data_IF_334380909497
#
_entry.id   IF_334380909497
#
_cell.length_a   1.000
_cell.length_b   1.000
_cell.length_c   1.000
_cell.angle_alpha   90.00
_cell.angle_beta   90.00
_cell.angle_gamma   90.00
#
_symmetry.space_group_name_H-M   'P 1'
#
loop_
_entity.id
_entity.type
_entity.pdbx_description
1 polymer ?
#
# COMPACT_ATOMS: atom_id res chain seq x y z
N UNK A 1 12.51 -4.84 40.85
CA UNK A 1 12.64 -5.13 39.47
C UNK A 1 12.40 -6.03 38.28
N UNK A 2 11.29 -5.91 37.56
CA UNK A 2 10.71 -6.60 36.68
C UNK A 2 11.78 -7.19 35.69
N UNK A 3 12.00 -8.53 35.23
CA UNK A 3 13.06 -9.02 34.36
C UNK A 3 12.13 -8.91 32.66
N UNK A 4 12.74 -7.87 32.29
CA UNK A 4 12.55 -7.84 30.76
C UNK A 4 12.51 -9.33 30.12
N UNK A 5 11.01 -9.59 29.81
CA UNK A 5 11.42 -11.03 29.05
C UNK A 5 12.04 -10.89 27.90
N UNK A 6 12.70 -12.14 27.14
CA UNK A 6 13.35 -12.53 26.57
C UNK A 6 12.23 -12.22 25.42
N UNK A 7 12.59 -11.73 23.85
CA UNK A 7 11.77 -12.16 22.66
C UNK A 7 11.04 -13.55 22.27
N UNK A 8 11.65 -14.99 23.18
CA UNK A 8 11.16 -16.61 22.97
C UNK A 8 9.96 -16.54 24.18
N UNK A 9 9.87 -15.95 24.97
CA UNK A 9 9.29 -15.99 26.18
C UNK A 9 8.03 -15.15 25.85
N UNK A 10 8.19 -14.14 25.19
CA UNK A 10 7.20 -13.38 25.13
C UNK A 10 6.20 -14.47 23.78
N UNK A 11 7.01 -14.75 22.79
CA UNK A 11 6.77 -15.29 20.92
C UNK A 11 5.79 -16.58 21.68
N UNK A 12 6.42 -17.14 23.05
CA UNK A 12 5.59 -18.58 23.28
C UNK A 12 4.51 -18.05 24.69
N UNK A 13 4.44 -17.11 24.88
CA UNK A 13 3.27 -16.06 25.69
C UNK A 13 2.12 -16.18 24.84
N UNK A 14 2.57 -15.95 23.62
CA UNK A 14 1.47 -15.05 22.30
C UNK A 14 1.30 -15.97 21.61
N UNK A 15 1.88 -17.13 21.51
CA UNK A 15 1.73 -18.00 20.64
C UNK A 15 2.14 -17.54 18.99
N UNK A 16 3.41 -16.32 19.20
CA UNK A 16 3.44 -15.88 17.67
C UNK A 16 4.69 -16.03 17.32
N UNK A 17 5.64 -16.23 16.01
CA UNK A 17 7.07 -16.47 15.83
C UNK A 17 7.66 -14.90 16.54
N UNK A 18 9.03 -15.79 16.74
CA UNK A 18 9.64 -14.73 17.48
C UNK A 18 10.06 -13.30 16.58
N UNK A 19 9.96 -13.50 15.16
CA UNK A 19 10.09 -12.79 14.33
C UNK A 19 8.87 -11.87 14.02
N UNK A 20 7.59 -12.31 14.60
CA UNK A 20 6.51 -10.99 14.38
C UNK A 20 6.85 -10.26 15.75
N UNK A 21 7.33 -11.06 16.84
CA UNK A 21 7.78 -10.53 17.95
C UNK A 21 8.76 -9.26 17.82
N UNK A 22 9.91 -9.26 17.41
CA UNK A 22 10.39 -8.52 17.04
C UNK A 22 10.09 -7.00 16.11
N UNK A 23 9.15 -7.71 15.18
CA UNK A 23 8.42 -6.27 14.27
C UNK A 23 7.66 -5.52 15.07
N UNK A 24 7.34 -5.61 16.18
CA UNK A 24 6.02 -5.27 17.13
C UNK A 24 6.84 -4.54 18.04
N UNK A 25 7.82 -5.32 18.58
CA UNK A 25 8.71 -4.37 19.51
C UNK A 25 9.38 -3.02 18.73
N UNK A 26 9.60 -3.37 17.71
CA UNK A 26 10.21 -2.02 16.15
C UNK A 26 9.05 -1.25 16.65
N UNK A 27 8.03 -1.48 16.40
CA UNK A 27 6.68 -0.56 16.12
C UNK A 27 6.70 0.57 17.26
N UNK A 28 7.23 0.17 18.35
CA UNK A 28 7.51 0.91 19.24
C UNK A 28 8.36 2.23 19.36
N UNK A 29 9.45 2.07 18.53
CA UNK A 29 10.46 2.98 18.00
C UNK A 29 9.36 4.26 16.85
N UNK A 30 8.26 3.83 16.93
CA UNK A 30 7.77 4.92 15.88
C UNK A 30 7.46 6.23 16.52
N UNK A 31 7.38 7.69 15.83
CA UNK A 31 6.14 8.74 16.24
C UNK A 31 4.82 8.21 16.88
N UNK A 32 4.33 8.85 17.96
CA UNK A 32 2.77 8.66 17.54
C UNK A 32 2.15 9.11 16.32
N UNK A 33 2.14 9.91 15.38
CA UNK A 33 1.58 10.06 14.43
C UNK A 33 1.60 8.66 12.97
N UNK A 34 2.94 8.43 13.04
CA UNK A 34 2.70 7.04 12.46
C UNK A 34 2.09 5.89 12.46
N UNK A 35 2.45 5.84 14.14
CA UNK A 35 2.16 4.46 15.08
C UNK A 35 0.82 4.49 14.64
N UNK A 36 -0.04 5.66 14.53
CA UNK A 36 -2.06 5.82 14.37
C UNK A 36 -1.88 5.29 13.05
N UNK A 37 -0.80 5.60 12.23
CA UNK A 37 -1.53 5.30 10.28
C UNK A 37 -1.23 3.53 10.09
N UNK A 38 -0.39 2.98 10.99
CA UNK A 38 -0.30 1.26 11.14
C UNK A 38 -1.62 1.07 11.77
N UNK A 39 -1.76 1.19 12.95
CA UNK A 39 -3.31 0.90 13.29
C UNK A 39 -4.49 1.18 12.77
N UNK A 40 -4.45 2.01 12.07
CA UNK A 40 -5.49 2.51 11.03
C UNK A 40 -5.62 1.25 10.18
N UNK A 41 -4.57 0.78 9.43
CA UNK A 41 -4.29 -0.55 8.73
C UNK A 41 -5.44 -1.43 9.05
N UNK A 42 -5.67 -1.66 10.66
CA UNK A 42 -6.74 -2.96 11.11
C UNK A 42 -7.57 -2.08 10.49
N UNK A 43 -8.52 -0.88 10.28
CA UNK A 43 -9.83 -0.70 10.22
C UNK A 43 -10.56 -0.43 8.48
N UNK A 44 -11.23 -1.50 8.44
CA UNK A 44 -11.63 -1.00 7.09
C UNK A 44 -12.71 0.10 6.64
N UNK A 45 -11.66 0.34 5.45
CA UNK A 45 -11.98 2.13 4.79
C UNK A 45 -10.84 3.03 5.35
N UNK A 46 -10.14 2.72 6.02
CA UNK A 46 -9.09 3.98 6.70
C UNK A 46 -8.12 4.22 5.54
N UNK A 47 -8.26 6.03 6.09
CA UNK A 47 -7.57 6.73 4.79
C UNK A 47 -5.80 6.78 5.02
N UNK A 48 -5.26 6.42 4.31
CA UNK A 48 -3.51 6.38 4.86
C UNK A 48 -3.00 5.13 5.42
N UNK A 49 -3.23 3.58 5.18
CA UNK A 49 -2.87 2.80 6.15
C UNK A 49 -1.49 2.33 5.69
N UNK A 50 -0.90 2.34 7.00
CA UNK A 50 0.93 1.44 6.94
C UNK A 50 0.48 0.23 6.70
N UNK A 51 1.27 -0.71 6.21
CA UNK A 51 1.21 -1.84 6.67
C UNK A 51 2.42 -1.76 7.63
N UNK A 52 2.41 -2.83 8.13
CA UNK A 52 3.42 -3.12 9.39
C UNK A 52 4.66 -3.07 8.98
N UNK A 53 4.72 -4.25 7.61
CA UNK A 53 6.26 -4.50 7.20
C UNK A 53 7.28 -3.01 6.16
N UNK A 54 6.10 -2.23 5.84
CA UNK A 54 6.63 -0.77 5.47
C UNK A 54 7.26 0.41 7.32
N UNK A 55 6.42 0.27 8.19
CA UNK A 55 6.41 0.64 9.55
C UNK A 55 7.86 -0.01 10.16
N UNK A 56 7.98 -1.24 10.04
CA UNK A 56 9.50 -1.58 10.56
C UNK A 56 10.33 -0.75 9.93
N UNK A 57 10.78 -0.45 8.44
CA UNK A 57 11.94 0.07 7.64
C UNK A 57 11.95 1.27 8.52
N UNK A 58 10.57 2.22 8.38
CA UNK A 58 10.51 3.25 8.85
C UNK A 58 11.04 3.71 10.29
N UNK A 59 10.54 2.81 11.65
CA UNK A 59 11.17 2.65 12.58
C UNK A 59 12.58 2.98 12.81
N UNK A 60 13.35 2.69 11.63
CA UNK A 60 15.14 2.73 11.90
C UNK A 60 15.52 4.54 11.64
N UNK A 61 14.44 5.55 11.18
CA UNK A 61 14.82 6.42 11.20
C UNK A 61 14.88 6.92 12.77
N UNK A 62 15.61 8.74 12.38
CA UNK A 62 15.38 8.79 13.85
C UNK A 62 13.96 9.72 14.14
N UNK A 63 14.01 10.10 15.50
CA UNK A 63 12.42 10.82 15.46
C UNK A 63 12.13 12.08 14.48
N UNK A 64 13.38 12.98 14.11
CA UNK A 64 13.10 14.24 13.19
C UNK A 64 12.76 13.27 12.07
N UNK A 65 13.79 12.42 11.54
CA UNK A 65 13.60 11.71 9.68
C UNK A 65 11.94 11.53 9.84
N UNK A 66 11.59 10.75 11.04
CA UNK A 66 9.94 10.17 11.01
C UNK A 66 9.16 11.60 10.46
N UNK A 67 9.29 12.44 11.59
CA UNK A 67 8.56 13.73 11.42
C UNK A 67 8.57 14.34 10.03
N UNK A 68 9.73 14.13 9.88
CA UNK A 68 9.99 14.70 7.64
C UNK A 68 9.47 13.85 7.17
N UNK A 69 9.09 12.88 7.73
CA UNK A 69 8.93 11.29 6.38
C UNK A 69 6.91 11.49 6.53
N UNK A 70 6.70 11.57 7.99
CA UNK A 70 4.96 12.06 8.24
C UNK A 70 4.42 13.29 7.58
N UNK A 71 5.56 14.82 7.33
CA UNK A 71 5.23 15.82 6.60
C UNK A 71 5.07 15.30 5.36
N UNK A 72 5.68 14.60 4.64
CA UNK A 72 5.60 14.00 3.34
C UNK A 72 4.31 13.09 2.75
N UNK A 73 4.32 12.86 3.94
CA UNK A 73 2.87 11.32 3.57
C UNK A 73 1.79 12.35 3.81
N UNK A 74 1.53 13.40 4.40
CA UNK A 74 0.39 14.47 4.86
C UNK A 74 0.53 15.38 3.38
N UNK A 75 1.97 15.46 2.98
CA UNK A 75 1.31 16.58 1.42
C UNK A 75 1.17 15.89 0.26
N UNK A 76 1.82 14.91 0.35
CA UNK A 76 1.16 13.58 -0.97
C UNK A 76 0.16 12.65 -0.73
N UNK A 77 -0.45 12.91 0.55
CA UNK A 77 -1.75 11.85 0.34
C UNK A 77 -1.64 10.36 0.44
N UNK A 78 -0.23 10.29 0.73
CA UNK A 78 0.17 8.67 -0.14
C UNK A 78 0.83 8.26 1.26
N UNK A 79 0.47 6.65 1.22
CA UNK A 79 1.72 6.38 2.44
C UNK A 79 2.67 5.20 1.62
N UNK A 80 3.88 5.28 2.33
CA UNK A 80 5.00 4.33 1.59
C UNK A 80 4.79 2.99 1.47
N UNK A 81 5.07 2.04 0.16
CA UNK A 81 4.97 1.08 -0.34
C UNK A 81 6.35 0.09 0.80
N UNK A 82 6.52 -0.82 0.90
CA UNK A 82 7.47 -1.42 1.58
C UNK A 82 8.73 -0.90 0.21
N UNK A 83 9.08 -1.27 -0.66
CA UNK A 83 10.30 -0.28 -1.61
C UNK A 83 10.33 0.85 -1.56
N UNK A 84 9.30 1.63 -1.29
CA UNK A 84 9.44 2.99 -1.24
C UNK A 84 9.99 3.08 0.43
N UNK A 85 9.28 2.78 1.65
CA UNK A 85 10.08 2.17 2.93
C UNK A 85 11.73 2.61 3.13
N UNK A 86 12.15 0.79 2.08
CA UNK A 86 13.14 0.60 2.13
C UNK A 86 14.13 1.74 1.36
N UNK A 87 13.67 2.94 0.57
CA UNK A 87 14.78 3.33 -0.45
C UNK A 87 14.68 4.69 0.57
N UNK A 88 13.94 5.02 1.72
CA UNK A 88 13.97 6.40 2.19
C UNK A 88 14.80 5.80 3.38
N UNK A 89 14.60 4.62 3.98
CA UNK A 89 15.42 4.43 5.29
C UNK A 89 17.19 4.33 4.51
N UNK A 90 17.35 4.00 3.33
CA UNK A 90 18.78 4.14 2.90
C UNK A 90 19.62 5.77 2.21
N UNK A 91 17.92 6.70 1.90
CA UNK A 91 18.62 7.84 1.87
C UNK A 91 18.65 8.64 3.32
N UNK A 92 18.26 7.68 4.17
CA UNK A 92 18.85 8.30 5.61
C UNK A 92 19.59 8.03 5.90
N UNK A 93 20.10 6.52 5.82
CA UNK A 93 21.74 5.82 5.96
C UNK A 93 22.32 6.96 5.20
N UNK A 94 22.41 6.88 4.49
CA UNK A 94 23.45 7.93 3.66
C UNK A 94 23.52 9.41 3.37
N UNK A 95 22.62 9.94 4.75
CA UNK A 95 22.88 10.79 5.27
C UNK A 95 22.00 12.40 3.85
N UNK A 96 21.42 11.10 2.93
CA UNK A 96 20.45 12.43 1.93
C UNK A 96 19.35 12.47 1.80
N UNK A 97 18.57 12.20 2.66
CA UNK A 97 16.98 12.51 3.01
C UNK A 97 16.67 13.62 3.16
N UNK A 98 15.50 14.11 2.26
CA UNK A 98 15.43 15.75 2.33
C UNK A 98 13.64 15.39 2.09
N UNK A 99 12.81 16.17 2.37
CA UNK A 99 11.39 16.88 1.86
C UNK A 99 11.48 16.41 0.64
N UNK A 100 12.07 17.22 -0.29
CA UNK A 100 11.50 16.66 -1.72
C UNK A 100 12.07 15.24 -2.28
N UNK A 101 13.05 14.64 -1.52
CA UNK A 101 13.38 13.50 -1.83
C UNK A 101 12.07 11.92 -1.35
N UNK A 102 11.55 12.48 -0.29
CA UNK A 102 10.95 11.26 0.20
C UNK A 102 9.41 11.55 -0.54
N UNK A 103 8.90 13.39 -1.07
CA UNK A 103 8.06 13.19 -1.36
C UNK A 103 8.35 12.97 -3.38
N UNK A 104 8.85 12.81 -3.72
CA UNK A 104 9.53 12.58 -5.43
C UNK A 104 9.50 11.07 -4.96
N UNK A 105 9.87 10.15 -4.15
CA UNK A 105 9.43 8.99 -4.02
C UNK A 105 8.00 8.25 -3.87
N UNK A 106 7.43 9.69 -3.18
CA UNK A 106 5.69 8.84 -3.00
C UNK A 106 5.12 9.46 -3.91
N UNK A 107 5.05 10.05 -4.27
CA UNK A 107 4.72 10.63 -5.82
C UNK A 107 5.15 9.67 -7.01
N UNK A 108 5.95 8.94 -7.12
CA UNK A 108 6.28 7.74 -7.72
C UNK A 108 5.34 6.98 -7.72
N UNK A 109 4.80 6.63 -9.18
CA UNK A 109 3.80 5.98 -9.36
C UNK A 109 4.50 4.87 -9.27
N UNK A 110 4.14 3.99 -8.28
CA UNK A 110 4.58 2.44 -8.02
C UNK A 110 4.07 1.38 -9.66
N UNK A 111 4.97 1.45 -10.29
CA UNK A 111 4.56 0.61 -10.81
C UNK A 111 3.12 0.21 -11.72
N UNK A 112 2.74 1.50 -11.84
CA UNK A 112 1.52 1.20 -13.43
C UNK A 112 2.81 0.92 -14.25
N UNK A 113 3.45 0.11 -14.54
CA UNK A 113 3.61 0.38 -16.72
C UNK A 113 2.23 1.26 -16.88
N UNK A 114 2.47 2.15 -17.54
CA UNK A 114 1.33 3.37 -18.10
C UNK A 114 0.20 2.92 -18.38
N UNK A 115 0.55 1.86 -19.19
CA UNK A 115 -0.38 0.81 -19.98
C UNK A 115 -1.50 -0.25 -19.12
N UNK A 116 -1.02 -0.37 -17.91
CA UNK A 116 -1.71 -2.01 -17.13
C UNK A 116 -2.64 -1.09 -16.20
N UNK A 117 -4.27 -1.75 -16.65
CA UNK A 117 -5.42 -1.59 -15.95
C UNK A 117 -5.44 -3.32 -15.22
N UNK A 118 -5.15 -3.18 -14.19
CA UNK A 118 -4.99 -5.12 -13.11
C UNK A 118 -6.54 -4.81 -12.55
N UNK A 119 -7.41 -5.94 -13.31
CA UNK A 119 -8.98 -6.07 -12.31
C UNK A 119 -8.82 -7.46 -11.39
N UNK A 120 -9.55 -7.46 -10.54
CA UNK A 120 -9.52 -8.78 -9.50
C UNK A 120 -9.93 -9.90 -10.67
N UNK A 121 -9.21 -10.92 -10.86
CA UNK A 121 -9.55 -12.06 -11.71
C UNK A 121 -10.99 -12.58 -11.17
N UNK A 122 -11.86 -12.90 -9.81
CA UNK A 122 -12.66 -13.24 -9.64
C UNK A 122 -14.28 -12.48 -10.10
N UNK A 123 -13.61 -11.13 -10.06
CA UNK A 123 -14.57 -10.40 -10.34
C UNK A 123 -15.05 -10.39 -11.51
N UNK A 124 -13.92 -10.19 -12.32
CA UNK A 124 -13.97 -10.18 -13.84
C UNK A 124 -14.37 -11.51 -14.48
N UNK A 125 -14.06 -12.60 -13.69
CA UNK A 125 -14.66 -13.87 -14.05
C UNK A 125 -15.76 -14.37 -14.17
N UNK A 126 -16.48 -13.68 -13.02
CA UNK A 126 -18.02 -13.28 -12.80
C UNK A 126 -18.86 -12.73 -13.82
N UNK A 127 -18.12 -11.88 -14.44
CA UNK A 127 -19.23 -11.21 -15.64
C UNK A 127 -18.90 -11.59 -16.80
N UNK A 128 -17.54 -12.27 -16.91
CA UNK A 128 -17.47 -12.86 -18.47
C UNK A 128 -17.56 -14.07 -18.50
N UNK A 129 -18.36 -14.40 -19.79
CA UNK A 129 -18.07 -15.89 -20.01
C UNK A 129 -17.35 -16.96 -20.13
N UNK A 130 -17.18 -18.34 -19.20
CA UNK A 130 -16.06 -19.04 -18.88
C UNK A 130 -15.69 -19.49 -20.45
N UNK A 131 -16.41 -19.29 -21.34
CA UNK A 131 -15.53 -19.94 -22.81
C UNK A 131 -14.55 -18.77 -23.13
N UNK A 132 -14.85 -17.50 -22.92
CA UNK A 132 -13.63 -16.74 -23.31
C UNK A 132 -12.35 -16.48 -22.46
N UNK A 133 -12.20 -17.43 -21.28
CA UNK A 133 -10.97 -17.40 -20.74
C UNK A 133 -10.23 -18.99 -21.06
N UNK A 134 -11.03 -19.24 -22.29
CA UNK A 134 -10.29 -20.66 -22.71
C UNK A 134 -9.13 -19.92 -24.38
N UNK A 135 -9.72 -18.67 -24.83
CA UNK A 135 -9.21 -18.40 -25.86
C UNK A 135 -7.83 -17.63 -25.51
N UNK A 136 -7.62 -17.14 -26.75
CA UNK A 136 -5.97 -16.11 -26.47
C UNK A 136 -6.88 -14.95 -25.84
N UNK A 137 -5.43 -14.26 -24.90
CA UNK A 137 -5.20 -13.18 -23.98
C UNK A 137 -5.76 -12.17 -24.80
N UNK A 138 -5.50 -11.78 -25.89
CA UNK A 138 -6.07 -10.68 -26.97
C UNK A 138 -7.30 -10.68 -27.15
N UNK A 139 -8.12 -12.06 -27.25
CA UNK A 139 -9.63 -11.98 -27.56
C UNK A 139 -10.17 -11.97 -26.16
N UNK A 140 -9.14 -11.89 -24.88
CA UNK A 140 -10.17 -11.67 -23.72
C UNK A 140 -10.32 -9.75 -23.68
N UNK A 141 -8.88 -9.39 -24.03
CA UNK A 141 -8.78 -7.80 -23.94
C UNK A 141 -9.65 -7.17 -24.88
N UNK A 142 -9.83 -7.44 -26.18
CA UNK A 142 -10.81 -7.02 -27.32
C UNK A 142 -11.85 -6.81 -26.79
N UNK A 143 -12.65 -8.11 -26.00
CA UNK A 143 -13.95 -8.24 -25.73
C UNK A 143 -14.23 -7.17 -24.70
N UNK A 144 -13.36 -7.15 -23.69
CA UNK A 144 -13.33 -6.35 -22.49
C UNK A 144 -13.15 -4.55 -23.55
N UNK A 145 -12.79 -4.23 -24.25
CA UNK A 145 -12.56 -3.20 -24.77
C UNK A 145 -13.94 -2.64 -25.40
N UNK A 146 -14.36 -3.25 -26.27
CA UNK A 146 -15.75 -3.64 -26.46
C UNK A 146 -17.05 -3.58 -25.62
N UNK A 147 -16.83 -4.43 -24.65
CA UNK A 147 -18.09 -4.02 -23.89
C UNK A 147 -17.71 -3.11 -22.86
N UNK A 148 -16.50 -2.04 -23.05
CA UNK A 148 -16.59 -0.38 -22.33
C UNK A 148 -17.06 0.29 -23.50
N UNK A 149 -17.00 0.19 -24.66
CA UNK A 149 -16.90 0.85 -25.77
C UNK A 149 -19.01 0.88 -25.64
N UNK A 150 -19.42 -0.07 -26.03
CA UNK A 150 -20.99 -0.23 -26.01
C UNK A 150 -21.43 0.13 -25.04
N UNK A 151 -20.86 0.50 -23.79
CA UNK A 151 -21.45 0.72 -22.11
C UNK A 151 -21.53 2.21 -22.77
N UNK A 152 -20.58 2.72 -22.64
CA UNK A 152 -20.29 4.30 -23.30
C UNK A 152 -21.32 4.48 -24.19
N UNK A 153 -21.56 4.40 -25.36
CA UNK A 153 -22.06 4.66 -26.30
C UNK A 153 -23.30 4.96 -25.84
N UNK A 154 -24.25 3.70 -24.75
CA UNK A 154 -25.80 3.23 -24.34
C UNK A 154 -25.95 4.24 -23.04
N UNK A 155 -24.82 4.76 -22.51
CA UNK A 155 -25.18 5.88 -21.32
C UNK A 155 -25.22 6.95 -21.66
N UNK A 156 -24.82 7.57 -23.04
CA UNK A 156 -25.30 8.47 -23.72
C UNK A 156 -26.69 8.76 -24.07
N UNK A 157 -26.74 7.54 -24.96
CA UNK A 157 -28.33 7.30 -25.42
C UNK A 157 -29.52 7.69 -24.59
N UNK A 158 -28.93 6.96 -23.05
CA UNK A 158 -30.35 7.23 -22.18
C UNK A 158 -30.59 8.55 -21.57
N UNK A 159 -28.95 9.17 -21.66
CA UNK A 159 -29.40 10.65 -21.04
C UNK A 159 -29.96 11.47 -21.95
N UNK A 160 -30.19 10.92 -23.06
CA UNK A 160 -30.77 11.87 -24.12
C UNK A 160 -31.94 11.55 -24.35
N UNK A 161 -32.57 10.89 -24.27
CA UNK A 161 -33.63 10.03 -23.92
C UNK A 161 -34.70 10.83 -22.68
N UNK A 162 -34.18 11.20 -21.53
CA UNK A 162 -34.50 11.62 -20.29
C UNK A 162 -34.39 13.11 -19.79
N UNK A 163 -34.50 14.05 -21.58
CA UNK A 163 -34.58 15.31 -21.47
C UNK A 163 -35.86 15.28 -22.39
#
# INVERSE_FOLDING_TARGET
>A
MSKLKSNEELAKQFGESREKIRRYIRLTELIPELLELVDNSLVKNSILPIVVTSAVDMSYLSKDAQKLLYGGIDYSETTPTLSQARRIRKLYEDKKLTFDSIEGILNERVGIEEDRITFNKRKIEAVIPKEFFKRDKRYVEEYIINAIMFYNENKYLKKEKNK
#
